data_IF_618053557607
#
_entry.id   IF_618053557607
#
_cell.length_a   1.000
_cell.length_b   1.000
_cell.length_c   1.000
_cell.angle_alpha   90.00
_cell.angle_beta   90.00
_cell.angle_gamma   90.00
#
_symmetry.space_group_name_H-M   'P 1'
#
loop_
_entity.id
_entity.type
_entity.pdbx_description
1 polymer ?
#
# COMPACT_ATOMS: atom_id res chain seq x y z
N UNK A 1 -21.16 41.39 7.49
CA UNK A 1 -20.19 41.39 6.89
C UNK A 1 -19.92 40.41 5.35
N UNK A 2 -19.33 41.53 4.54
CA UNK A 2 -19.67 41.07 3.23
C UNK A 2 -18.09 40.18 2.71
N UNK A 3 -18.46 38.86 2.71
CA UNK A 3 -17.12 37.94 2.14
C UNK A 3 -17.24 37.84 0.45
N UNK A 4 -16.52 38.95 -0.03
CA UNK A 4 -16.10 38.56 -1.34
C UNK A 4 -14.67 37.90 -1.40
N UNK A 5 -14.95 36.32 -1.74
CA UNK A 5 -14.16 35.38 -2.38
C UNK A 5 -14.52 34.75 -3.04
N UNK A 6 -15.22 34.86 -4.06
CA UNK A 6 -15.28 34.06 -4.73
C UNK A 6 -14.97 34.48 -6.52
N UNK A 7 -13.88 33.95 -7.13
CA UNK A 7 -13.96 34.51 -8.68
C UNK A 7 -14.80 33.47 -9.46
N UNK A 8 -15.65 34.50 -10.27
CA UNK A 8 -16.01 33.24 -11.07
C UNK A 8 -15.42 32.55 -12.20
N UNK A 9 -14.98 30.72 -12.09
CA UNK A 9 -14.80 30.29 -13.63
C UNK A 9 -15.32 30.55 -14.72
N UNK A 10 -15.15 31.10 -15.61
CA UNK A 10 -15.46 31.54 -17.07
C UNK A 10 -15.58 30.15 -17.66
N UNK A 11 -17.04 29.50 -17.48
CA UNK A 11 -17.09 28.48 -18.72
C UNK A 11 -17.58 29.12 -19.91
N UNK A 12 -16.53 29.36 -21.04
CA UNK A 12 -16.70 29.29 -22.35
C UNK A 12 -17.60 27.94 -22.88
N UNK A 13 -18.51 27.75 -23.46
CA UNK A 13 -19.33 27.05 -24.18
C UNK A 13 -18.40 26.79 -25.95
N UNK A 14 -18.19 25.93 -26.69
CA UNK A 14 -17.77 25.79 -27.60
C UNK A 14 -18.53 24.56 -28.20
N UNK A 15 -20.19 24.96 -28.89
CA UNK A 15 -20.77 24.60 -29.86
C UNK A 15 -20.03 23.97 -30.71
N UNK A 16 -19.92 23.36 -32.26
CA UNK A 16 -19.96 23.15 -33.45
C UNK A 16 -19.27 23.18 -34.07
N UNK A 17 -19.47 21.65 -34.20
CA UNK A 17 -19.13 20.70 -35.41
C UNK A 17 -19.58 21.46 -36.78
N UNK A 18 -18.92 21.52 -38.14
CA UNK A 18 -19.21 20.79 -39.27
C UNK A 18 -18.47 19.43 -40.13
N UNK A 19 -18.65 18.19 -40.09
CA UNK A 19 -18.02 17.52 -40.72
C UNK A 19 -17.83 18.12 -42.15
N UNK A 20 -16.87 17.16 -43.03
CA UNK A 20 -16.63 16.64 -44.60
C UNK A 20 -15.11 17.09 -45.21
N UNK A 21 -14.85 16.61 -46.16
CA UNK A 21 -14.64 15.24 -46.48
C UNK A 21 -13.28 14.86 -46.41
N UNK A 22 -13.08 13.36 -46.92
CA UNK A 22 -11.89 13.05 -47.77
C UNK A 22 -11.08 13.09 -49.06
N UNK A 23 -9.79 13.39 -48.53
CA UNK A 23 -8.97 13.57 -50.01
C UNK A 23 -7.89 13.16 -49.72
N UNK A 24 -7.26 11.93 -50.77
CA UNK A 24 -6.60 10.86 -50.97
C UNK A 24 -5.45 11.85 -51.61
N UNK A 25 -3.76 11.58 -50.76
CA UNK A 25 -2.79 11.00 -51.86
C UNK A 25 -1.71 11.07 -50.99
N UNK A 26 -0.84 9.97 -51.00
CA UNK A 26 0.73 10.09 -51.13
C UNK A 26 1.85 10.98 -50.62
N UNK A 27 2.90 10.99 -49.73
CA UNK A 27 4.19 10.74 -50.17
C UNK A 27 5.42 10.66 -48.75
N UNK A 28 5.55 9.44 -48.67
CA UNK A 28 6.60 9.44 -48.92
C UNK A 28 8.11 10.48 -48.36
N UNK A 29 8.12 9.87 -47.04
CA UNK A 29 10.30 10.92 -47.56
C UNK A 29 10.88 10.11 -45.74
N UNK A 30 11.55 9.35 -46.06
CA UNK A 30 12.72 8.50 -45.66
C UNK A 30 13.26 10.02 -44.80
N UNK A 31 13.31 9.44 -43.08
CA UNK A 31 14.64 10.46 -42.49
C UNK A 31 15.21 9.20 -41.31
N UNK A 32 16.10 8.75 -42.09
CA UNK A 32 17.66 8.09 -41.88
C UNK A 32 18.29 8.63 -40.81
N UNK A 33 18.50 8.45 -39.54
CA UNK A 33 19.03 9.04 -38.48
C UNK A 33 20.21 7.71 -38.00
N UNK A 34 21.39 7.42 -38.06
CA UNK A 34 22.28 6.98 -37.46
C UNK A 34 22.27 7.36 -36.22
N UNK A 35 23.10 6.89 -35.38
CA UNK A 35 23.38 6.87 -34.47
C UNK A 35 24.64 7.58 -34.00
N UNK A 36 24.81 8.65 -32.90
CA UNK A 36 25.94 8.78 -32.11
C UNK A 36 26.15 8.88 -30.78
N UNK A 37 27.39 7.83 -30.61
CA UNK A 37 28.31 7.70 -29.76
C UNK A 37 28.23 8.73 -28.49
N UNK A 38 28.80 7.65 -27.18
CA UNK A 38 28.67 8.12 -26.02
C UNK A 38 29.84 9.24 -26.10
N UNK A 39 29.81 10.16 -24.87
CA UNK A 39 31.21 9.92 -23.60
C UNK A 39 30.88 9.87 -22.12
N UNK A 40 31.78 8.90 -21.87
CA UNK A 40 32.53 8.59 -20.07
C UNK A 40 32.44 10.15 -19.42
N UNK A 41 31.89 10.18 -18.53
CA UNK A 41 32.74 10.61 -17.36
C UNK A 41 32.31 10.10 -15.86
N UNK A 42 33.39 10.36 -14.85
CA UNK A 42 33.13 9.67 -13.58
C UNK A 42 32.27 10.18 -12.43
N UNK A 43 32.03 9.81 -11.51
CA UNK A 43 31.82 10.30 -9.88
C UNK A 43 32.65 11.21 -9.40
N UNK A 44 31.82 12.53 -8.47
CA UNK A 44 32.87 13.54 -7.55
C UNK A 44 31.95 13.50 -6.67
N UNK A 45 31.33 13.35 -5.09
CA UNK A 45 31.74 14.30 -4.19
C UNK A 45 30.56 15.24 -3.96
N UNK A 46 29.50 14.78 -3.05
CA UNK A 46 28.83 15.91 -1.94
C UNK A 46 30.01 16.04 -0.97
N UNK A 47 29.99 17.35 -1.35
CA UNK A 47 30.73 18.55 -0.20
C UNK A 47 30.11 19.64 0.51
N UNK A 48 30.05 19.15 1.66
CA UNK A 48 29.27 19.98 2.79
C UNK A 48 29.80 21.79 2.19
N UNK A 49 28.95 22.49 2.74
CA UNK A 49 29.44 23.79 2.28
C UNK A 49 29.00 24.60 3.60
N UNK A 50 30.11 23.98 4.54
CA UNK A 50 30.02 25.09 5.83
C UNK A 50 30.46 26.89 4.74
N UNK A 51 29.72 27.52 5.20
CA UNK A 51 29.25 28.85 4.99
C UNK A 51 29.77 29.63 6.20
N UNK A 52 31.31 29.95 6.74
CA UNK A 52 31.55 30.97 7.68
C UNK A 52 32.42 31.82 6.64
N UNK A 53 31.65 33.60 6.97
CA UNK A 53 32.44 34.01 6.33
C UNK A 53 32.16 35.22 7.38
N UNK A 54 33.61 35.58 8.03
CA UNK A 54 34.73 36.62 8.44
C UNK A 54 34.38 37.94 8.09
N UNK A 55 33.87 39.17 8.21
CA UNK A 55 33.80 40.00 7.57
C UNK A 55 34.30 41.40 8.49
N UNK A 56 35.47 41.87 8.22
CA UNK A 56 36.02 42.59 9.69
C UNK A 56 35.31 44.00 10.10
N UNK A 57 35.60 44.27 10.86
CA UNK A 57 35.18 45.59 11.28
C UNK A 57 36.08 46.55 11.52
N UNK A 58 35.26 47.73 10.56
CA UNK A 58 36.05 49.13 10.93
C UNK A 58 35.24 50.05 10.95
N UNK A 59 35.78 50.22 12.81
CA UNK A 59 35.08 51.33 13.31
C UNK A 59 35.12 52.46 12.56
N UNK A 60 33.92 53.21 12.31
CA UNK A 60 33.60 54.44 12.22
C UNK A 60 32.86 55.38 13.05
N UNK A 61 33.74 56.21 13.88
CA UNK A 61 32.85 57.17 14.48
C UNK A 61 31.87 58.22 14.24
N UNK A 62 30.84 58.43 13.83
CA UNK A 62 29.55 59.28 13.86
C UNK A 62 28.65 59.47 15.11
N UNK A 63 27.89 60.44 15.55
CA UNK A 63 27.55 60.93 16.57
C UNK A 63 26.65 60.85 17.33
N UNK A 64 26.33 61.42 18.69
CA UNK A 64 25.23 61.29 19.25
C UNK A 64 24.22 62.11 18.98
N UNK A 65 23.08 61.45 18.98
CA UNK A 65 21.48 62.71 19.34
C UNK A 65 20.97 61.92 17.74
N UNK A 66 20.08 61.10 17.58
CA UNK A 66 18.51 61.60 16.66
C UNK A 66 17.59 60.57 17.79
N UNK A 67 16.44 61.09 17.92
CA UNK A 67 15.38 60.53 18.99
C UNK A 67 14.75 59.33 17.89
N UNK A 68 14.50 58.11 18.79
CA UNK A 68 14.17 57.03 18.21
C UNK A 68 13.02 57.30 17.38
N UNK A 69 13.00 56.65 16.41
CA UNK A 69 11.82 56.54 15.52
C UNK A 69 10.69 55.07 15.91
N UNK A 70 9.68 56.03 16.77
CA UNK A 70 8.69 55.26 17.08
C UNK A 70 7.81 54.80 15.58
N UNK A 71 8.04 53.80 14.90
CA UNK A 71 7.75 52.68 14.39
C UNK A 71 7.14 51.58 15.43
N UNK A 72 5.64 52.44 15.22
CA UNK A 72 4.50 51.35 15.68
C UNK A 72 4.68 50.20 14.85
N UNK A 73 5.05 49.34 15.04
CA UNK A 73 4.89 47.87 13.86
C UNK A 73 3.68 47.68 14.56
N UNK A 74 2.44 47.90 13.80
CA UNK A 74 1.30 47.40 13.39
C UNK A 74 1.27 45.79 13.35
N UNK A 75 1.72 45.04 14.60
CA UNK A 75 1.92 43.66 14.88
C UNK A 75 -0.06 43.54 14.27
N UNK A 76 -0.17 42.75 12.99
CA UNK A 76 -1.50 42.58 12.56
C UNK A 76 -1.88 41.24 13.69
N UNK A 77 -1.51 41.08 14.37
CA UNK A 77 -2.28 39.83 15.78
C UNK A 77 -3.95 40.90 16.35
N UNK A 78 -3.55 42.13 16.16
CA UNK A 78 -4.85 42.64 16.79
C UNK A 78 -5.58 42.54 16.78
N UNK A 79 -6.28 41.95 15.14
CA UNK A 79 -7.96 41.48 14.79
C UNK A 79 -8.02 40.50 15.84
N UNK A 80 -8.02 39.45 16.34
CA UNK A 80 -8.46 38.22 16.88
C UNK A 80 -8.96 38.92 18.51
N UNK A 81 -7.62 39.86 18.54
CA UNK A 81 -7.63 39.95 20.13
C UNK A 81 -8.97 40.81 20.37
N UNK A 82 -9.31 41.86 19.05
CA UNK A 82 -10.40 42.69 19.34
C UNK A 82 -12.05 41.71 18.99
N UNK A 83 -11.42 40.61 18.59
CA UNK A 83 -12.58 39.49 18.51
C UNK A 83 -13.04 39.45 20.05
N UNK A 84 -11.60 38.99 20.90
CA UNK A 84 -12.34 38.13 22.03
C UNK A 84 -12.78 39.58 23.26
N UNK A 85 -12.14 40.34 23.01
CA UNK A 85 -12.24 41.48 24.07
C UNK A 85 -13.45 42.18 23.92
N UNK A 86 -14.77 42.13 23.47
CA UNK A 86 -15.47 42.46 23.00
C UNK A 86 -16.61 42.18 24.03
N UNK A 87 -16.51 41.14 25.22
CA UNK A 87 -17.38 40.63 25.99
C UNK A 87 -17.87 40.60 27.35
N UNK A 88 -17.45 42.06 28.56
CA UNK A 88 -17.20 41.60 29.02
C UNK A 88 -18.19 42.61 30.40
N UNK A 89 -19.12 43.65 29.33
CA UNK A 89 -19.87 44.71 30.59
C UNK A 89 -21.02 44.87 29.92
N UNK A 90 -21.93 43.78 29.96
CA UNK A 90 -23.67 44.22 29.81
C UNK A 90 -23.68 42.46 31.22
N UNK A 91 -23.81 43.38 32.05
CA UNK A 91 -24.93 42.93 33.69
C UNK A 91 -26.20 43.34 33.50
N UNK A 92 -26.76 42.75 32.22
CA UNK A 92 -28.47 43.02 32.76
C UNK A 92 -28.91 41.42 32.43
N UNK A 93 -29.12 41.40 33.52
CA UNK A 93 -29.79 40.27 34.56
C UNK A 93 -31.07 39.93 33.40
N UNK A 94 -31.46 39.11 32.64
CA UNK A 94 -33.35 39.18 32.02
C UNK A 94 -33.43 37.71 32.33
N UNK A 95 -35.06 37.61 32.76
CA UNK A 95 -35.56 36.47 33.16
C UNK A 95 -35.53 35.70 32.08
N UNK A 96 -34.86 34.44 33.32
CA UNK A 96 -35.22 32.88 32.79
C UNK A 96 -36.29 32.21 32.71
N UNK A 97 -36.29 31.76 31.72
CA UNK A 97 -37.76 30.95 31.27
C UNK A 97 -39.11 31.29 31.38
N UNK A 98 -39.30 32.15 29.86
CA UNK A 98 -41.12 31.89 29.89
C UNK A 98 -41.15 32.03 28.02
N UNK A 99 -41.47 30.15 27.46
CA UNK A 99 -42.41 29.99 26.73
C UNK A 99 -41.65 29.16 25.96
N UNK A 100 -42.72 27.87 26.51
CA UNK A 100 -42.51 26.63 25.96
C UNK A 100 -42.73 26.03 24.52
N UNK A 101 -42.20 27.36 23.38
CA UNK A 101 -41.83 26.64 22.09
C UNK A 101 -40.94 26.35 21.88
N UNK A 102 -40.50 24.69 21.74
CA UNK A 102 -39.50 24.38 21.28
C UNK A 102 -37.93 25.22 20.60
N UNK A 103 -37.46 25.43 20.80
CA UNK A 103 -36.12 26.86 20.72
C UNK A 103 -35.27 25.61 19.67
N UNK A 104 -35.19 26.49 18.62
CA UNK A 104 -34.60 25.76 17.69
C UNK A 104 -33.07 25.26 18.11
N UNK A 105 -32.90 26.10 19.17
CA UNK A 105 -31.51 25.98 19.45
C UNK A 105 -31.40 24.71 20.37
N UNK A 106 -32.02 24.74 20.56
CA UNK A 106 -32.55 22.75 22.05
C UNK A 106 -32.26 21.82 20.57
N UNK A 107 -33.30 22.08 19.99
CA UNK A 107 -33.38 21.13 18.51
C UNK A 107 -31.84 20.44 17.81
N UNK A 108 -31.19 21.94 17.48
CA UNK A 108 -30.09 21.45 17.00
C UNK A 108 -29.10 21.21 18.10
N UNK A 109 -29.03 21.39 18.99
CA UNK A 109 -28.22 20.66 20.26
C UNK A 109 -28.32 19.28 20.49
N UNK A 110 -29.71 18.58 20.88
CA UNK A 110 -29.35 17.23 20.58
C UNK A 110 -29.39 16.61 19.11
N UNK A 111 -29.77 17.35 18.07
CA UNK A 111 -29.43 16.40 16.52
C UNK A 111 -27.94 16.76 16.75
N UNK A 112 -26.90 17.32 17.20
CA UNK A 112 -25.47 17.63 16.87
C UNK A 112 -25.00 16.29 17.77
N UNK A 113 -25.27 15.81 18.86
CA UNK A 113 -25.20 14.60 19.88
C UNK A 113 -25.50 13.62 19.15
N UNK A 114 -26.75 13.91 18.81
CA UNK A 114 -27.14 12.40 18.16
C UNK A 114 -26.21 11.95 17.03
N UNK A 115 -25.88 12.89 16.19
CA UNK A 115 -25.01 12.98 14.49
C UNK A 115 -23.70 12.78 15.05
N UNK A 116 -22.58 13.05 16.46
CA UNK A 116 -21.84 12.82 17.00
C UNK A 116 -21.62 11.56 17.71
N UNK A 117 -22.87 11.02 17.98
CA UNK A 117 -22.98 9.73 18.74
C UNK A 117 -22.93 8.67 17.20
N UNK A 118 -23.23 8.98 16.15
CA UNK A 118 -23.76 8.18 14.98
C UNK A 118 -22.07 8.18 14.58
N UNK A 119 -21.40 9.00 14.17
CA UNK A 119 -20.16 9.44 14.08
C UNK A 119 -19.68 8.07 14.49
N UNK A 120 -19.78 8.30 15.78
CA UNK A 120 -18.37 6.89 16.91
C UNK A 120 -18.85 5.91 16.41
N UNK A 121 -19.80 5.47 15.79
CA UNK A 121 -20.50 4.15 15.10
C UNK A 121 -19.93 3.35 14.04
N UNK A 122 -19.70 4.87 13.31
CA UNK A 122 -19.73 4.02 11.26
C UNK A 122 -18.26 3.79 11.59
N UNK A 123 -17.82 3.02 10.93
CA UNK A 123 -16.38 2.34 10.60
C UNK A 123 -15.84 3.03 9.49
N UNK A 124 -16.49 3.44 8.35
CA UNK A 124 -15.99 4.00 7.24
C UNK A 124 -15.45 5.73 7.53
N UNK A 125 -14.44 5.90 6.91
CA UNK A 125 -13.68 7.03 7.63
C UNK A 125 -14.55 8.55 6.23
N UNK A 126 -15.08 8.31 5.15
CA UNK A 126 -15.88 9.32 4.42
C UNK A 126 -17.18 9.98 5.61
N UNK A 127 -18.07 8.51 6.00
CA UNK A 127 -19.01 8.45 6.21
C UNK A 127 -19.09 9.02 7.92
N UNK A 128 -17.56 8.92 8.60
CA UNK A 128 -17.42 9.50 9.95
C UNK A 128 -17.24 10.95 9.58
N UNK A 129 -16.37 11.31 8.49
CA UNK A 129 -16.22 13.22 7.98
C UNK A 129 -17.33 13.63 7.77
N UNK A 130 -18.67 13.22 7.74
CA UNK A 130 -19.86 14.14 7.04
C UNK A 130 -20.37 13.74 7.96
N UNK A 131 -20.55 12.98 9.35
CA UNK A 131 -21.54 13.34 9.82
C UNK A 131 -20.65 13.98 10.95
N UNK A 132 -19.39 13.81 11.20
CA UNK A 132 -18.77 15.04 12.04
C UNK A 132 -18.81 16.69 11.63
N UNK A 133 -18.72 16.96 9.95
CA UNK A 133 -19.71 17.81 9.08
C UNK A 133 -20.62 18.48 9.99
N UNK A 134 -21.63 17.49 9.56
CA UNK A 134 -23.43 17.71 10.29
C UNK A 134 -23.30 18.16 11.54
N UNK A 135 -22.74 17.04 12.98
CA UNK A 135 -22.40 17.57 13.67
C UNK A 135 -21.93 18.80 14.00
N UNK A 136 -21.14 19.34 13.76
CA UNK A 136 -20.60 20.61 14.16
C UNK A 136 -21.19 22.03 13.90
N UNK A 137 -21.63 21.30 12.24
CA UNK A 137 -22.76 22.57 11.54
C UNK A 137 -23.87 22.98 12.77
N UNK A 138 -24.13 21.89 13.53
CA UNK A 138 -25.36 22.09 14.54
C UNK A 138 -24.99 22.35 15.15
N UNK A 139 -23.52 22.03 15.69
CA UNK A 139 -22.92 22.90 17.16
C UNK A 139 -23.20 24.24 16.73
N UNK A 140 -22.76 24.53 15.71
CA UNK A 140 -22.33 26.22 15.10
C UNK A 140 -23.75 26.83 15.87
N UNK A 141 -24.77 26.51 15.18
CA UNK A 141 -26.14 26.82 15.04
C UNK A 141 -26.83 27.02 16.64
N UNK A 142 -26.54 25.80 17.40
CA UNK A 142 -26.79 25.87 18.59
C UNK A 142 -26.07 26.85 19.55
N UNK A 143 -24.81 27.13 19.44
CA UNK A 143 -23.84 28.14 20.37
C UNK A 143 -24.50 29.44 19.79
N UNK A 144 -24.97 29.49 18.54
CA UNK A 144 -25.17 30.88 17.74
C UNK A 144 -26.26 31.21 18.13
N UNK A 145 -27.63 30.84 18.26
CA UNK A 145 -28.75 31.01 19.19
C UNK A 145 -29.12 31.06 20.38
N UNK A 146 -27.86 30.79 21.29
CA UNK A 146 -27.08 31.17 22.83
C UNK A 146 -28.03 32.59 23.13
N UNK A 147 -28.27 32.81 24.43
CA UNK A 147 -28.40 34.55 24.60
C UNK A 147 -26.75 35.57 24.68
N UNK A 148 -26.02 34.74 25.35
CA UNK A 148 -24.65 35.05 24.99
C UNK A 148 -24.16 34.12 24.12
N UNK A 149 -23.64 34.36 22.57
CA UNK A 149 -22.89 33.66 22.22
C UNK A 149 -21.56 33.09 22.45
N UNK A 150 -21.23 32.13 22.91
CA UNK A 150 -19.55 31.82 23.05
C UNK A 150 -18.66 32.03 21.72
N UNK A 151 -18.42 33.18 21.21
CA UNK A 151 -17.44 32.78 19.89
C UNK A 151 -15.95 32.07 20.15
N UNK A 152 -15.63 31.94 21.12
CA UNK A 152 -14.69 31.15 21.25
C UNK A 152 -14.85 29.74 20.59
N UNK A 153 -15.71 29.00 21.40
CA UNK A 153 -16.09 27.78 20.83
C UNK A 153 -16.70 28.05 19.24
N UNK A 154 -17.04 28.64 18.52
CA UNK A 154 -17.92 29.36 17.30
C UNK A 154 -16.35 29.04 16.62
N UNK A 155 -15.22 30.00 17.00
CA UNK A 155 -14.33 30.19 16.22
C UNK A 155 -13.52 28.35 16.27
N UNK A 156 -13.29 28.08 17.24
CA UNK A 156 -12.92 26.87 17.11
C UNK A 156 -13.17 25.92 16.27
N UNK A 157 -15.05 25.40 16.14
CA UNK A 157 -15.83 24.57 15.51
C UNK A 157 -15.73 25.29 14.33
N UNK A 158 -15.72 26.04 13.91
CA UNK A 158 -15.67 26.59 12.10
C UNK A 158 -13.84 26.04 11.77
N UNK A 159 -13.06 26.05 12.75
CA UNK A 159 -11.68 25.83 12.45
C UNK A 159 -11.38 23.96 12.19
N UNK A 160 -12.50 23.32 13.09
CA UNK A 160 -12.49 21.85 12.63
C UNK A 160 -13.25 21.93 11.68
N UNK A 161 -14.27 22.41 11.56
CA UNK A 161 -15.50 22.33 10.43
C UNK A 161 -14.58 22.56 9.41
N UNK A 162 -13.95 23.57 8.93
CA UNK A 162 -12.68 23.63 7.76
C UNK A 162 -11.97 22.50 7.53
N UNK A 163 -11.32 22.01 8.37
CA UNK A 163 -10.52 20.63 8.49
C UNK A 163 -10.78 19.43 7.78
N UNK A 164 -12.10 19.09 8.32
CA UNK A 164 -12.71 17.62 7.99
C UNK A 164 -13.28 18.32 7.08
N UNK A 165 -13.98 19.40 6.16
CA UNK A 165 -14.29 19.44 4.97
C UNK A 165 -13.04 19.22 4.36
N UNK A 166 -11.91 19.66 4.23
CA UNK A 166 -10.56 19.48 3.48
C UNK A 166 -10.24 18.25 3.16
N UNK A 167 -10.39 17.01 4.20
CA UNK A 167 -10.43 15.67 4.25
C UNK A 167 -11.18 14.93 3.82
N UNK A 168 -12.98 14.95 3.87
CA UNK A 168 -13.77 14.53 3.37
C UNK A 168 -13.62 15.07 2.05
N UNK A 169 -13.11 16.27 1.28
CA UNK A 169 -12.99 16.78 0.17
C UNK A 169 -11.63 15.64 -0.31
N UNK A 170 -10.77 15.63 -0.10
CA UNK A 170 -9.49 14.88 0.06
C UNK A 170 -10.19 13.31 -0.55
N UNK A 171 -10.87 12.38 0.35
CA UNK A 171 -11.13 11.49 0.08
C UNK A 171 -12.15 11.26 -0.95
N UNK A 172 -13.31 12.07 -0.68
CA UNK A 172 -14.65 12.38 -2.13
C UNK A 172 -13.79 11.93 -3.37
N UNK A 173 -12.89 12.69 -3.83
CA UNK A 173 -12.11 13.35 -4.99
C UNK A 173 -11.51 11.61 -5.42
N UNK A 174 -10.78 10.86 -4.47
CA UNK A 174 -10.33 9.67 -4.81
C UNK A 174 -11.00 8.84 -4.85
N UNK A 175 -12.30 8.76 -3.76
CA UNK A 175 -13.25 7.60 -4.84
C UNK A 175 -14.25 7.87 -5.62
N UNK A 176 -14.32 9.49 -6.37
CA UNK A 176 -15.28 9.74 -7.26
C UNK A 176 -13.71 9.41 -8.82
N UNK A 177 -12.32 9.67 -8.36
CA UNK A 177 -11.82 9.56 -9.73
C UNK A 177 -11.46 7.35 -9.59
N UNK A 178 -11.65 6.80 -9.05
CA UNK A 178 -11.69 5.93 -9.22
C UNK A 178 -13.17 4.86 -9.36
N UNK A 179 -14.50 5.87 -9.28
CA UNK A 179 -15.42 4.73 -9.66
C UNK A 179 -15.75 6.06 -11.08
N UNK A 180 -15.35 6.86 -11.30
CA UNK A 180 -15.97 7.94 -12.82
C UNK A 180 -14.93 7.92 -13.38
N UNK A 181 -13.72 8.15 -12.85
CA UNK A 181 -12.52 8.83 -13.65
C UNK A 181 -11.79 7.19 -14.16
N UNK A 182 -12.05 6.10 -13.88
CA UNK A 182 -11.21 5.46 -13.72
C UNK A 182 -11.43 4.72 -15.83
N UNK A 183 -10.16 4.61 -16.29
CA UNK A 183 -9.61 4.37 -17.77
C UNK A 183 -10.85 3.00 -17.78
N UNK A 184 -11.17 3.30 -19.24
CA UNK A 184 -12.27 1.81 -19.84
C UNK A 184 -11.72 0.58 -19.56
N UNK A 185 -10.11 0.90 -20.25
CA UNK A 185 -9.23 -0.68 -19.87
C UNK A 185 -9.07 -1.03 -18.69
N UNK A 186 -8.78 -0.33 -17.70
CA UNK A 186 -8.43 -0.18 -16.34
C UNK A 186 -10.01 -1.21 -15.42
N UNK A 187 -10.91 -0.41 -15.85
CA UNK A 187 -12.01 -0.87 -15.64
C UNK A 187 -12.23 -2.67 -16.44
N UNK A 188 -11.97 -2.49 -17.15
CA UNK A 188 -12.27 -3.88 -17.98
C UNK A 188 -11.19 -5.28 -17.29
N UNK A 189 -10.18 -4.75 -16.95
CA UNK A 189 -9.13 -5.49 -15.92
C UNK A 189 -9.25 -5.69 -14.76
N UNK A 190 -10.40 -4.76 -13.88
CA UNK A 190 -10.51 -4.91 -12.68
C UNK A 190 -11.83 -5.85 -12.73
N UNK A 191 -12.75 -5.70 -13.43
CA UNK A 191 -14.05 -6.56 -13.87
C UNK A 191 -13.56 -7.98 -14.47
N UNK A 192 -12.52 -8.53 -15.31
CA UNK A 192 -12.45 -9.62 -15.71
C UNK A 192 -11.25 -10.68 -15.27
N UNK A 193 -10.55 -9.87 -14.50
CA UNK A 193 -9.06 -10.22 -14.01
C UNK A 193 -9.88 -10.55 -12.50
N UNK A 194 -11.05 -10.48 -12.13
CA UNK A 194 -11.81 -11.11 -10.89
C UNK A 194 -11.27 -10.52 -9.08
N UNK A 195 -10.50 -8.58 -9.66
CA UNK A 195 -10.01 -8.49 -8.37
C UNK A 195 -11.10 -8.33 -7.20
N UNK A 196 -11.83 -7.71 -7.92
CA UNK A 196 -13.15 -7.72 -7.02
C UNK A 196 -13.33 -8.66 -5.95
N UNK A 197 -13.31 -9.87 -6.59
CA UNK A 197 -14.02 -11.18 -5.61
C UNK A 197 -13.21 -11.63 -4.76
N UNK A 198 -11.98 -10.73 -5.32
CA UNK A 198 -10.18 -11.45 -4.13
C UNK A 198 -9.74 -10.10 -3.23
N UNK A 199 -10.80 -9.30 -3.00
CA UNK A 199 -10.94 -8.38 -1.95
C UNK A 199 -10.16 -7.53 -2.38
N UNK A 200 -9.76 -7.02 -4.16
CA UNK A 200 -8.93 -5.39 -3.72
C UNK A 200 -10.57 -4.45 -4.19
N UNK A 201 -10.87 -3.49 -3.39
CA UNK A 201 -11.65 -2.25 -3.70
C UNK A 201 -10.95 -1.61 -5.07
N UNK A 202 -11.73 -0.92 -5.52
CA UNK A 202 -11.29 -0.10 -6.77
C UNK A 202 -10.72 0.91 -6.48
N UNK A 203 -10.91 1.65 -5.42
CA UNK A 203 -9.79 2.59 -4.97
C UNK A 203 -8.33 2.30 -4.92
N UNK A 204 -8.36 1.35 -4.00
CA UNK A 204 -7.03 0.83 -3.65
C UNK A 204 -6.26 -0.05 -5.27
N UNK A 205 -6.96 -0.45 -6.37
CA UNK A 205 -6.90 -1.14 -7.86
C UNK A 205 -6.08 0.20 -8.56
N UNK A 206 -7.12 1.00 -8.43
CA UNK A 206 -6.59 2.81 -9.07
C UNK A 206 -5.08 2.87 -8.69
N UNK A 207 -5.39 2.96 -7.19
CA UNK A 207 -4.04 3.71 -6.67
C UNK A 207 -3.07 2.44 -7.12
N UNK A 208 -2.77 1.41 -7.06
CA UNK A 208 -2.24 0.40 -7.69
C UNK A 208 -1.26 0.66 -8.51
N UNK A 209 -2.12 0.81 -9.83
CA UNK A 209 -1.75 0.98 -10.61
C UNK A 209 -1.86 2.46 -11.20
N UNK A 210 -1.79 3.32 -10.11
CA UNK A 210 -1.33 4.76 -10.64
C UNK A 210 0.22 4.61 -10.16
N UNK A 211 1.26 3.77 -9.78
CA UNK A 211 2.33 3.35 -8.97
C UNK A 211 3.35 2.92 -10.18
N UNK A 212 2.49 2.22 -11.33
CA UNK A 212 2.97 1.62 -12.51
C UNK A 212 4.24 2.30 -12.93
N UNK A 213 5.72 1.71 -12.96
CA UNK A 213 6.39 2.56 -13.39
C UNK A 213 6.23 3.12 -14.83
N UNK A 214 5.43 2.83 -15.27
CA UNK A 214 4.57 3.50 -16.75
C UNK A 214 3.31 3.87 -16.68
N UNK A 215 2.68 5.16 -16.81
CA UNK A 215 1.39 5.61 -16.95
C UNK A 215 0.43 4.99 -17.74
N UNK A 216 1.40 4.05 -18.60
CA UNK A 216 0.56 3.41 -19.77
C UNK A 216 1.40 1.93 -20.29
N UNK A 217 0.24 1.17 -20.16
CA UNK A 217 0.92 -0.54 -20.50
C UNK A 217 1.79 -0.35 -21.71
N UNK A 218 2.83 -1.51 -21.33
CA UNK A 218 3.87 -1.44 -22.44
C UNK A 218 3.76 -2.34 -23.48
N UNK A 219 3.42 -2.73 -25.11
CA UNK A 219 3.69 -3.50 -26.14
C UNK A 219 4.78 -4.17 -26.28
N UNK A 220 4.81 -5.44 -26.15
CA UNK A 220 5.99 -6.16 -26.24
C UNK A 220 5.63 -7.37 -27.49
N UNK A 221 6.36 -7.08 -28.33
CA UNK A 221 6.19 -8.31 -29.80
C UNK A 221 6.21 -9.30 -29.34
N UNK A 222 6.02 -10.24 -30.27
CA UNK A 222 6.16 -11.67 -30.26
C UNK A 222 7.64 -11.93 -30.02
N UNK A 223 8.22 -13.10 -29.59
CA UNK A 223 9.49 -13.54 -29.09
C UNK A 223 10.10 -12.80 -28.19
N UNK A 224 9.93 -11.47 -27.64
CA UNK A 224 10.50 -10.81 -26.82
C UNK A 224 9.89 -11.33 -25.34
N UNK A 225 11.93 -11.55 -24.92
CA UNK A 225 11.61 -11.93 -23.50
C UNK A 225 11.97 -10.88 -22.58
N UNK A 226 10.41 -11.33 -22.12
CA UNK A 226 10.11 -10.13 -20.94
C UNK A 226 11.39 -10.21 -19.20
N UNK A 227 11.46 -11.61 -19.12
CA UNK A 227 12.10 -11.94 -18.17
C UNK A 227 13.07 -13.19 -18.50
N UNK A 228 14.86 -12.89 -18.50
CA UNK A 228 15.70 -13.85 -18.59
C UNK A 228 15.73 -14.76 -17.50
N UNK A 229 15.76 -15.82 -17.53
CA UNK A 229 16.19 -16.73 -16.19
C UNK A 229 17.70 -16.57 -16.36
N UNK A 230 17.99 -16.86 -14.87
CA UNK A 230 19.22 -17.23 -14.33
C UNK A 230 20.10 -15.38 -14.69
N UNK A 231 19.53 -14.57 -15.07
CA UNK A 231 19.83 -13.08 -15.11
C UNK A 231 20.16 -12.55 -13.59
N UNK A 232 20.72 -11.76 -13.01
CA UNK A 232 20.51 -11.23 -11.79
C UNK A 232 19.57 -10.99 -11.70
N UNK A 233 18.48 -11.28 -11.03
CA UNK A 233 16.94 -10.97 -10.49
C UNK A 233 16.31 -9.79 -11.38
N UNK A 234 15.77 -9.51 -12.40
CA UNK A 234 14.94 -8.03 -12.80
C UNK A 234 13.88 -8.08 -11.68
N UNK A 235 14.10 -6.64 -10.64
CA UNK A 235 13.30 -6.53 -9.96
C UNK A 235 11.98 -5.65 -10.34
N UNK A 236 11.37 -7.01 -11.21
CA UNK A 236 10.15 -6.30 -11.58
C UNK A 236 8.68 -7.13 -11.65
N UNK A 237 7.84 -6.78 -10.93
CA UNK A 237 6.39 -7.46 -11.28
C UNK A 237 5.63 -6.64 -12.33
N UNK A 238 5.06 -7.94 -13.09
CA UNK A 238 4.32 -7.90 -14.71
C UNK A 238 2.98 -8.09 -14.84
N UNK A 239 2.05 -7.24 -15.03
CA UNK A 239 0.39 -8.14 -15.39
C UNK A 239 0.49 -7.90 -16.87
N UNK A 240 -0.11 -9.22 -17.14
CA UNK A 240 -0.39 -9.14 -18.72
C UNK A 240 -1.71 -8.67 -18.31
N UNK A 241 -2.40 -8.01 -19.61
CA UNK A 241 -3.55 -7.25 -20.06
C UNK A 241 -4.52 -7.40 -20.69
N UNK A 242 -3.34 -7.85 -21.98
CA UNK A 242 -3.68 -8.83 -23.44
C UNK A 242 -2.35 -9.13 -23.76
N UNK A 243 -3.25 -10.55 -24.72
CA UNK A 243 -2.31 -11.42 -25.19
C UNK A 243 -1.75 -12.55 -24.10
N UNK A 244 -0.25 -13.12 -24.18
CA UNK A 244 0.03 -14.28 -23.68
C UNK A 244 1.48 -14.10 -23.77
N UNK A 245 2.08 -15.18 -22.76
CA UNK A 245 3.14 -15.13 -22.32
C UNK A 245 3.71 -16.74 -22.25
N UNK A 246 4.59 -16.97 -22.61
CA UNK A 246 5.52 -18.83 -22.09
C UNK A 246 6.18 -18.69 -21.45
N UNK A 247 6.64 -19.72 -20.41
CA UNK A 247 7.31 -19.81 -19.88
C UNK A 247 8.50 -21.02 -19.79
N UNK A 248 9.21 -20.85 -20.91
CA UNK A 248 10.13 -21.61 -21.31
C UNK A 248 11.27 -22.07 -20.51
N UNK A 249 12.09 -22.96 -20.22
CA UNK A 249 12.96 -23.46 -19.67
C UNK A 249 14.66 -22.72 -20.40
N UNK A 250 15.51 -23.06 -19.95
CA UNK A 250 16.75 -23.15 -20.38
C UNK A 250 17.12 -23.93 -21.74
N UNK A 251 16.04 -25.01 -21.97
CA UNK A 251 16.38 -25.87 -23.05
C UNK A 251 15.21 -25.48 -24.08
N UNK A 252 14.46 -24.81 -24.06
CA UNK A 252 13.58 -24.21 -24.85
C UNK A 252 12.22 -25.18 -24.39
N UNK A 253 12.28 -25.76 -23.91
CA UNK A 253 10.76 -26.64 -23.75
C UNK A 253 9.87 -25.71 -22.78
N UNK A 254 8.25 -25.42 -23.00
CA UNK A 254 7.49 -24.59 -22.59
C UNK A 254 6.99 -25.99 -21.62
N UNK A 255 7.27 -24.76 -20.33
CA UNK A 255 6.71 -25.35 -19.38
C UNK A 255 5.14 -24.82 -18.54
N UNK A 256 5.00 -23.28 -18.60
CA UNK A 256 3.96 -22.85 -18.63
C UNK A 256 3.12 -22.10 -19.53
N UNK A 257 2.27 -21.68 -19.89
CA UNK A 257 1.39 -20.79 -20.29
C UNK A 257 0.97 -19.94 -19.81
N UNK A 258 0.96 -18.26 -20.09
CA UNK A 258 0.85 -17.76 -19.05
C UNK A 258 -0.48 -17.08 -19.98
N UNK A 259 -1.40 -16.50 -19.15
CA UNK A 259 -2.84 -15.81 -20.35
C UNK A 259 -2.90 -14.53 -19.38
N UNK A 260 -4.38 -13.98 -20.30
CA UNK A 260 -4.55 -12.36 -19.65
C UNK A 260 -5.25 -12.50 -18.22
N UNK A 261 -4.45 -11.17 -17.69
CA UNK A 261 -4.23 -10.78 -16.11
C UNK A 261 -3.44 -11.56 -15.26
N UNK A 262 -2.63 -13.17 -16.08
CA UNK A 262 -1.82 -13.02 -14.68
C UNK A 262 -0.77 -12.37 -14.56
N UNK A 263 -0.11 -12.30 -13.10
CA UNK A 263 1.13 -11.83 -12.92
C UNK A 263 2.24 -12.67 -13.29
N UNK A 264 3.58 -11.71 -13.49
CA UNK A 264 4.87 -12.11 -14.25
C UNK A 264 5.74 -11.60 -12.98
N UNK A 265 6.54 -12.72 -12.37
CA UNK A 265 7.79 -12.00 -11.25
C UNK A 265 6.75 -12.57 -9.64
N UNK A 266 5.56 -12.87 -9.31
CA UNK A 266 5.01 -13.15 -8.17
C UNK A 266 5.85 -13.63 -7.27
N UNK A 267 6.48 -14.96 -7.42
CA UNK A 267 7.63 -15.33 -6.63
C UNK A 267 8.69 -15.02 -6.37
N UNK A 268 9.36 -13.90 -7.35
CA UNK A 268 10.35 -13.25 -6.58
C UNK A 268 10.40 -12.10 -5.95
N UNK A 269 8.97 -11.55 -5.83
CA UNK A 269 8.09 -10.43 -5.50
C UNK A 269 8.21 -10.25 -3.89
N UNK A 270 7.38 -12.10 -3.65
CA UNK A 270 7.13 -12.46 -2.65
C UNK A 270 8.85 -12.50 -1.67
N UNK A 271 9.76 -13.45 -1.86
CA UNK A 271 11.10 -13.87 -1.76
C UNK A 271 11.71 -12.39 -1.44
N UNK A 272 11.62 -10.99 -2.33
CA UNK A 272 11.86 -9.74 -2.30
C UNK A 272 11.05 -9.36 -0.80
N UNK A 273 10.07 -9.00 -0.79
CA UNK A 273 9.71 -9.07 0.19
C UNK A 273 9.85 -10.05 1.68
N UNK A 274 10.06 -11.31 1.65
CA UNK A 274 10.56 -11.72 2.67
C UNK A 274 11.76 -11.51 3.35
N UNK A 275 12.78 -11.12 2.55
CA UNK A 275 14.01 -10.51 2.59
C UNK A 275 14.19 -9.12 2.81
N UNK A 276 13.03 -8.52 2.48
CA UNK A 276 13.38 -7.06 3.10
C UNK A 276 13.09 -7.04 4.97
N UNK A 277 11.79 -7.60 4.99
CA UNK A 277 11.83 -8.14 6.89
C UNK A 277 12.60 -8.46 7.29
N UNK A 278 13.22 -9.82 6.94
CA UNK A 278 14.12 -10.07 7.65
C UNK A 278 15.29 -9.56 7.96
N UNK A 279 15.77 -8.13 7.04
CA UNK A 279 16.93 -7.45 7.16
C UNK A 279 16.79 -5.59 8.03
N UNK A 280 15.12 -5.92 7.70
CA UNK A 280 14.61 -4.75 9.31
C UNK A 280 14.42 -5.21 10.43
N UNK A 281 14.18 -6.76 11.11
CA UNK A 281 14.26 -7.06 11.90
C UNK A 281 15.47 -7.52 12.42
N UNK A 282 17.00 -8.13 11.74
CA UNK A 282 18.03 -7.56 11.75
C UNK A 282 19.25 -6.71 12.43
N UNK A 283 18.26 -5.22 11.36
CA UNK A 283 19.20 -4.06 12.19
C UNK A 283 18.43 -3.36 13.24
N UNK A 284 17.20 -3.57 13.65
CA UNK A 284 16.52 -3.16 14.47
C UNK A 284 17.81 -3.83 15.88
N UNK A 285 17.96 -5.44 15.85
CA UNK A 285 18.78 -6.20 17.03
C UNK A 285 20.11 -5.37 17.28
N UNK A 286 20.44 -5.28 16.35
CA UNK A 286 22.21 -5.07 16.17
C UNK A 286 21.80 -3.51 16.56
N UNK A 287 20.95 -2.23 16.54
CA UNK A 287 21.45 -0.75 17.57
C UNK A 287 20.57 -1.50 18.77
N UNK A 288 20.26 -2.59 19.40
CA UNK A 288 19.90 -2.30 20.75
C UNK A 288 21.00 -3.32 21.63
N UNK A 289 22.08 -3.94 21.00
CA UNK A 289 23.24 -4.68 20.98
C UNK A 289 24.35 -3.58 21.44
N UNK A 290 24.45 -2.42 20.23
CA UNK A 290 25.60 -2.07 20.77
C UNK A 290 25.15 -0.66 21.59
N UNK A 291 24.27 -0.34 21.83
CA UNK A 291 23.82 0.49 22.75
C UNK A 291 24.13 -0.19 24.80
N UNK A 292 24.51 -1.38 24.74
CA UNK A 292 24.73 -1.64 25.85
C UNK A 292 26.19 -1.98 26.53
N UNK A 293 27.06 -2.07 25.66
CA UNK A 293 28.82 -2.16 26.11
C UNK A 293 29.40 -1.24 26.52
N UNK A 294 28.62 0.30 26.55
CA UNK A 294 29.41 1.21 26.93
C UNK A 294 28.85 1.84 27.90
N UNK A 295 27.92 1.09 28.98
CA UNK A 295 27.55 1.68 30.10
C UNK A 295 28.17 0.67 31.17
N UNK A 296 29.24 -0.47 31.14
CA UNK A 296 29.30 -0.81 32.62
C UNK A 296 31.10 -0.84 32.48
N UNK A 297 31.65 0.26 33.06
CA UNK A 297 32.75 0.29 34.03
C UNK A 297 32.46 1.92 34.28
N UNK A 298 32.22 2.24 35.68
CA UNK A 298 32.68 2.74 36.97
C UNK A 298 32.17 3.02 37.98
N UNK A 299 32.29 2.73 39.17
CA UNK A 299 31.38 3.22 40.28
C UNK A 299 30.89 2.23 40.98
N UNK A 300 31.47 1.36 41.68
CA UNK A 300 31.41 0.57 43.10
C UNK A 300 32.09 1.70 43.94
N UNK A 301 31.48 2.65 45.12
CA UNK A 301 31.24 2.95 46.25
C UNK A 301 30.74 4.34 46.52
N UNK A 302 29.82 4.05 47.69
CA UNK A 302 28.74 5.09 48.43
C UNK A 302 27.85 5.21 48.11
N UNK A 303 27.33 5.17 49.39
CA UNK A 303 26.43 5.87 50.30
C UNK A 303 24.27 4.80 50.22
N UNK A 304 24.40 4.78 51.54
CA UNK A 304 22.88 4.89 52.16
C UNK A 304 22.06 6.15 51.75
N UNK A 305 21.00 6.38 51.79
CA UNK A 305 19.89 6.34 52.79
C UNK A 305 18.26 6.49 52.21
N UNK A 306 17.40 6.25 52.32
CA UNK A 306 16.19 6.94 52.16
C UNK A 306 15.61 7.38 51.37
N UNK A 307 14.22 7.44 51.12
CA UNK A 307 13.18 6.70 51.38
C UNK A 307 11.82 6.82 50.31
N UNK A 308 10.95 6.29 50.76
CA UNK A 308 9.65 6.07 50.53
C UNK A 308 8.92 6.77 49.64
N UNK A 309 7.67 6.05 48.79
CA UNK A 309 6.75 6.40 48.02
C UNK A 309 6.51 6.56 46.89
N UNK A 310 5.92 5.49 45.58
CA UNK A 310 4.30 5.21 46.02
C UNK A 310 3.62 5.88 44.86
N UNK A 311 3.34 5.59 43.83
CA UNK A 311 2.53 5.86 42.85
C UNK A 311 1.71 4.80 41.14
N UNK A 312 1.02 4.05 41.39
CA UNK A 312 1.03 3.09 40.89
C UNK A 312 0.38 3.81 39.52
N UNK A 313 0.35 3.45 38.11
CA UNK A 313 -0.29 3.60 37.21
C UNK A 313 0.01 2.47 36.08
N UNK A 314 -1.00 1.19 35.93
CA UNK A 314 -0.63 0.35 34.48
C UNK A 314 -0.39 0.71 33.35
N UNK A 315 0.40 -0.36 33.10
CA UNK A 315 0.51 -0.85 31.14
C UNK A 315 -0.82 -1.59 31.01
N UNK A 316 -1.66 -1.14 30.25
CA UNK A 316 -2.62 -2.06 29.40
C UNK A 316 -1.85 -2.67 28.47
N UNK A 317 -1.40 -3.79 28.38
CA UNK A 317 -1.33 -4.80 27.36
C UNK A 317 -2.63 -5.76 27.00
N UNK A 318 -2.55 -5.65 25.80
CA UNK A 318 -3.36 -6.31 24.62
C UNK A 318 -2.79 -7.44 24.74
N UNK A 319 -3.38 -8.52 25.73
CA UNK A 319 -2.98 -10.26 25.34
C UNK A 319 -4.44 -10.59 24.02
N UNK A 320 -3.67 -10.89 22.64
CA UNK A 320 -4.57 -11.32 21.94
C UNK A 320 -4.62 -13.23 22.62
N UNK A 321 -6.02 -13.58 22.70
CA UNK A 321 -6.38 -14.58 23.25
C UNK A 321 -6.33 -15.82 22.04
N UNK A 322 -5.69 -16.52 22.11
CA UNK A 322 -5.55 -18.00 21.23
C UNK A 322 -6.26 -18.85 21.93
N UNK A 323 -7.50 -18.99 21.38
CA UNK A 323 -8.35 -20.15 21.97
C UNK A 323 -7.89 -21.46 21.09
N UNK A 324 -7.15 -22.12 22.17
CA UNK A 324 -6.88 -23.54 22.61
C UNK A 324 -8.05 -24.78 22.69
N UNK A 325 -8.24 -25.76 22.07
CA UNK A 325 -8.58 -27.00 22.02
C UNK A 325 -9.75 -27.50 23.17
N UNK A 326 -10.53 -28.42 22.28
CA UNK A 326 -11.35 -29.40 22.99
C UNK A 326 -11.02 -30.59 22.75
N UNK A 327 -10.40 -31.51 23.40
CA UNK A 327 -9.83 -32.61 23.46
C UNK A 327 -11.10 -33.82 23.37
N UNK A 328 -10.90 -34.64 22.39
CA UNK A 328 -12.09 -36.09 22.18
C UNK A 328 -11.25 -36.95 22.24
N UNK A 329 -10.72 -37.86 23.22
CA UNK A 329 -10.15 -39.18 23.34
C UNK A 329 -11.21 -40.29 23.02
N UNK A 330 -10.91 -41.18 21.92
CA UNK A 330 -11.47 -42.20 21.21
C UNK A 330 -10.67 -43.06 20.48
N UNK A 331 -9.82 -44.16 20.63
CA UNK A 331 -10.64 -45.80 21.00
C UNK A 331 -9.33 -46.43 20.80
N UNK A 332 -8.51 -47.41 21.41
CA UNK A 332 -7.31 -47.93 20.67
C UNK A 332 -7.87 -49.34 20.23
N UNK A 333 -7.66 -49.64 19.45
CA UNK A 333 -8.41 -50.98 18.44
C UNK A 333 -7.23 -51.80 17.64
N UNK A 334 -6.99 -52.75 18.43
CA UNK A 334 -5.76 -53.69 18.25
C UNK A 334 -6.38 -54.45 16.25
N UNK A 335 -5.39 -55.37 16.48
CA UNK A 335 -4.75 -56.39 14.92
C UNK A 335 -5.29 -56.00 13.59
N UNK A 336 -4.34 -56.48 12.81
CA UNK A 336 -3.39 -57.92 12.94
C UNK A 336 -2.72 -57.62 12.12
N UNK A 337 -1.34 -58.58 12.39
CA UNK A 337 -0.42 -59.08 11.31
C UNK A 337 -0.33 -60.24 10.04
N UNK A 338 -0.20 -60.09 9.16
CA UNK A 338 -0.60 -60.59 8.37
C UNK A 338 0.66 -60.92 7.40
N UNK A 339 1.47 -62.11 7.52
CA UNK A 339 2.80 -62.22 6.35
C UNK A 339 2.12 -63.14 5.29
N UNK A 340 2.06 -62.09 4.93
CA UNK A 340 2.97 -62.93 3.13
C UNK A 340 3.54 -63.20 2.29
N UNK A 341 4.02 -64.59 2.32
CA UNK A 341 5.55 -64.69 1.47
C UNK A 341 4.96 -64.84 -0.08
N UNK A 342 6.30 -65.01 -0.73
CA UNK A 342 6.27 -65.68 -2.05
C UNK A 342 5.75 -64.52 -3.00
N UNK A 343 6.20 -64.82 -4.81
CA UNK A 343 7.24 -65.30 -5.10
C UNK A 343 8.25 -64.23 -5.67
N UNK A 344 9.37 -64.87 -5.95
CA UNK A 344 10.74 -64.27 -6.83
C UNK A 344 9.85 -64.54 -8.29
N UNK A 345 10.31 -64.05 -9.49
CA UNK A 345 10.04 -63.77 -10.97
C UNK A 345 10.92 -62.91 -11.36
N UNK A 346 12.00 -63.49 -11.80
CA UNK A 346 12.60 -62.52 -12.66
C UNK A 346 12.63 -62.40 -14.12
N UNK A 347 12.25 -61.34 -14.47
CA UNK A 347 11.55 -60.56 -15.90
C UNK A 347 12.75 -59.78 -16.19
N UNK A 348 13.88 -60.27 -16.97
CA UNK A 348 14.58 -59.33 -17.53
C UNK A 348 13.87 -58.24 -18.20
N UNK A 349 14.31 -56.83 -17.26
CA UNK A 349 13.35 -55.55 -17.74
C UNK A 349 14.74 -55.25 -18.75
N UNK A 350 14.85 -54.66 -19.83
CA UNK A 350 15.44 -54.19 -20.62
C UNK A 350 15.18 -52.66 -20.19
N UNK A 351 16.50 -52.35 -19.25
CA UNK A 351 16.82 -51.07 -19.17
C UNK A 351 16.69 -50.13 -20.00
N UNK A 352 15.77 -49.48 -20.17
CA UNK A 352 15.41 -48.04 -20.94
C UNK A 352 16.13 -47.31 -20.17
N UNK A 353 17.30 -46.53 -20.21
CA UNK A 353 17.76 -45.57 -20.23
C UNK A 353 17.01 -44.50 -20.16
N UNK A 354 15.85 -43.65 -19.81
CA UNK A 354 14.98 -42.76 -20.20
C UNK A 354 16.01 -42.10 -19.59
N UNK A 355 16.56 -40.81 -19.96
CA UNK A 355 17.36 -39.67 -19.23
C UNK A 355 16.59 -38.83 -18.55
N UNK A 356 16.53 -38.99 -17.14
CA UNK A 356 15.63 -37.59 -15.99
C UNK A 356 16.59 -37.01 -16.80
N UNK A 357 15.68 -35.85 -17.20
CA UNK A 357 15.82 -34.09 -17.04
C UNK A 357 15.69 -34.07 -15.43
N UNK A 358 16.46 -33.28 -15.20
CA UNK A 358 16.53 -32.46 -13.94
C UNK A 358 15.72 -31.34 -13.92
N UNK A 359 14.51 -31.31 -12.92
CA UNK A 359 13.48 -30.31 -12.97
C UNK A 359 14.45 -28.94 -12.44
N UNK A 360 14.72 -28.26 -13.80
CA UNK A 360 15.13 -26.49 -13.50
C UNK A 360 14.16 -25.99 -12.26
N UNK A 361 15.09 -25.18 -11.42
CA UNK A 361 14.43 -24.06 -10.72
C UNK A 361 13.25 -23.05 -11.45
N UNK A 362 12.48 -22.99 -11.02
CA UNK A 362 11.75 -22.06 -11.97
C UNK A 362 12.45 -20.43 -11.92
N UNK A 363 13.21 -20.24 -11.53
CA UNK A 363 13.89 -18.73 -11.08
C UNK A 363 15.13 -19.08 -12.65
N UNK A 364 14.71 -19.98 -13.32
CA UNK A 364 16.00 -20.14 -14.31
C UNK A 364 15.20 -20.07 -15.47
N UNK A 365 13.67 -20.01 -15.33
CA UNK A 365 12.91 -19.69 -16.76
C UNK A 365 12.98 -18.60 -17.59
N UNK A 366 12.97 -18.73 -18.61
CA UNK A 366 12.93 -17.32 -19.70
C UNK A 366 11.16 -17.74 -19.63
N UNK A 367 11.40 -16.10 -19.71
CA UNK A 367 9.38 -15.86 -20.20
C UNK A 367 9.60 -15.00 -21.24
N UNK A 368 8.88 -15.73 -22.33
CA UNK A 368 8.85 -14.92 -23.67
C UNK A 368 7.50 -15.10 -24.01
N UNK A 369 7.10 -13.57 -24.85
CA UNK A 369 5.86 -13.55 -25.52
C UNK A 369 5.34 -14.63 -26.15
N UNK A 370 4.38 -15.08 -26.26
CA UNK A 370 4.10 -16.10 -27.22
C UNK A 370 3.20 -15.56 -28.08
N UNK A 371 2.27 -14.68 -27.86
CA UNK A 371 0.83 -13.88 -28.89
C UNK A 371 1.40 -13.00 -30.30
N UNK A 372 1.04 -13.76 -31.19
CA UNK A 372 1.25 -12.95 -32.77
C UNK A 372 1.31 -11.32 -32.50
N UNK A 373 -0.20 -11.06 -32.01
CA UNK A 373 -0.36 -9.65 -31.84
C UNK A 373 0.76 -8.87 -30.81
N UNK A 374 1.77 -9.67 -30.07
CA UNK A 374 2.22 -9.44 -28.51
C UNK A 374 1.88 -9.57 -27.52
N UNK A 375 2.18 -8.81 -26.65
CA UNK A 375 1.87 -8.68 -25.23
C UNK A 375 1.75 -7.22 -24.53
N UNK A 376 0.15 -6.79 -23.96
CA UNK A 376 0.33 -5.75 -23.42
C UNK A 376 0.16 -6.03 -21.81
N UNK A 377 1.37 -5.17 -21.24
CA UNK A 377 1.95 -5.69 -20.03
C UNK A 377 2.13 -4.13 -19.34
N UNK A 378 1.40 -3.92 -17.71
CA UNK A 378 1.94 -3.17 -16.95
C UNK A 378 3.21 -3.83 -16.14
N UNK A 379 3.78 -2.20 -15.68
CA UNK A 379 5.17 -2.94 -14.65
C UNK A 379 5.55 -2.52 -13.59
N UNK A 380 5.61 -2.94 -12.58
CA UNK A 380 6.11 -2.53 -11.43
C UNK A 380 7.65 -2.96 -11.03
N UNK A 381 8.48 -1.78 -10.43
CA UNK A 381 9.69 -1.89 -9.95
C UNK A 381 9.82 -2.41 -8.13
N UNK A 382 10.06 -3.39 -7.63
CA UNK A 382 9.79 -3.99 -6.80
C UNK A 382 10.51 -2.81 -5.29
N UNK A 383 11.24 -2.43 -5.39
CA UNK A 383 11.76 -1.39 -4.96
C UNK A 383 11.21 -0.05 -4.87
N UNK A 384 9.85 0.68 -5.78
CA UNK A 384 8.93 1.36 -5.68
C UNK A 384 7.90 0.99 -5.15
N UNK A 385 7.19 -0.42 -5.25
CA UNK A 385 6.40 -1.01 -4.73
C UNK A 385 6.60 -1.38 -3.22
N UNK A 386 7.69 -1.53 -2.90
CA UNK A 386 8.32 -1.74 -1.37
C UNK A 386 7.90 -0.42 -0.43
N UNK A 387 8.91 0.51 -1.30
CA UNK A 387 8.42 1.87 -0.87
C UNK A 387 7.26 2.60 -0.60
N UNK A 388 6.25 2.15 -1.58
CA UNK A 388 4.49 2.42 -2.09
C UNK A 388 3.88 1.59 -0.15
N UNK A 389 4.56 0.50 -0.15
CA UNK A 389 3.74 -0.41 0.94
C UNK A 389 4.27 -0.19 2.18
N UNK A 390 5.85 0.39 2.47
CA UNK A 390 5.85 1.06 3.83
C UNK A 390 5.25 2.48 4.45
N UNK A 391 4.19 3.28 3.57
CA UNK A 391 3.55 4.32 3.91
C UNK A 391 2.35 4.13 5.19
N UNK A 392 1.64 4.34 4.29
CA UNK A 392 0.25 4.86 5.29
C UNK A 392 -0.49 3.59 5.75
N UNK A 393 -1.23 3.49 6.38
CA UNK A 393 -2.17 2.22 7.20
C UNK A 393 -3.15 1.27 5.69
N UNK A 394 -3.31 2.66 4.76
CA UNK A 394 -4.01 2.27 3.86
C UNK A 394 -3.11 1.47 2.72
N UNK A 395 -2.20 1.43 2.30
CA UNK A 395 -0.92 1.15 1.30
C UNK A 395 -0.71 -0.12 2.08
N UNK A 396 -0.83 -0.24 3.00
CA UNK A 396 -0.75 -1.96 4.28
C UNK A 396 -1.79 -2.53 3.63
N UNK A 397 -3.11 -2.52 3.78
CA UNK A 397 -4.19 -3.14 3.08
C UNK A 397 -3.77 -3.31 1.65
N UNK A 398 -3.57 -2.62 0.77
CA UNK A 398 -3.29 -2.88 -0.50
C UNK A 398 -2.17 -3.74 -1.13
N UNK A 399 -1.35 -3.74 -0.24
CA UNK A 399 -0.30 -4.90 0.17
C UNK A 399 -0.66 -6.49 0.33
N UNK A 400 -1.58 -6.19 1.44
CA UNK A 400 -1.95 -7.40 2.06
C UNK A 400 -3.42 -8.13 0.74
N UNK A 401 -4.24 -7.18 0.31
CA UNK A 401 -4.70 -7.55 -0.77
C UNK A 401 -3.79 -7.77 -2.30
N UNK A 402 -2.39 -7.44 -2.43
CA UNK A 402 -2.08 -8.39 -3.36
C UNK A 402 -1.38 -8.84 -3.55
N UNK A 403 -0.98 -9.30 -2.13
CA UNK A 403 -0.32 -10.67 -1.35
C UNK A 403 -1.11 -11.77 -1.77
N UNK A 404 -2.62 -11.62 -1.53
CA UNK A 404 -3.71 -12.61 -1.17
C UNK A 404 -4.08 -13.04 -2.60
N UNK A 405 -3.95 -12.02 -3.73
CA UNK A 405 -4.61 -12.15 -4.68
C UNK A 405 -3.12 -13.07 -5.44
N UNK A 406 -2.11 -12.83 -5.61
CA UNK A 406 -0.90 -13.29 -6.01
C UNK A 406 -0.53 -14.56 -5.32
N UNK A 407 -0.65 -15.03 -3.58
CA UNK A 407 -1.40 -16.40 -3.24
C UNK A 407 -2.49 -17.17 -3.79
N UNK A 408 -3.07 -16.90 -3.80
CA UNK A 408 -4.47 -17.63 -4.78
C UNK A 408 -4.67 -17.77 -6.07
N UNK A 409 -3.85 -17.28 -6.60
CA UNK A 409 -3.77 -17.49 -8.15
C UNK A 409 -2.15 -18.73 -8.26
N UNK A 410 -1.43 -18.52 -7.11
CA UNK A 410 -0.79 -19.43 -7.40
C UNK A 410 -1.18 -20.93 -6.49
N UNK A 411 -1.79 -20.63 -5.96
CA UNK A 411 -2.65 -21.67 -5.39
C UNK A 411 -3.11 -22.86 -6.41
N UNK A 412 -3.93 -21.63 -7.10
CA UNK A 412 -4.73 -22.48 -8.26
C UNK A 412 -4.29 -22.95 -9.63
N UNK A 413 -2.67 -22.34 -10.17
CA UNK A 413 -2.32 -22.61 -10.85
C UNK A 413 -1.40 -24.02 -10.24
N UNK A 414 -1.30 -24.24 -9.08
CA UNK A 414 -0.34 -25.41 -8.37
C UNK A 414 -1.29 -26.42 -8.63
N UNK A 415 -2.48 -25.96 -8.36
CA UNK A 415 -3.37 -26.91 -7.98
C UNK A 415 -3.61 -27.55 -9.60
N UNK A 416 -3.65 -26.94 -10.69
CA UNK A 416 -3.85 -27.43 -12.08
C UNK A 416 -2.78 -28.16 -12.57
N UNK A 417 -1.42 -27.84 -11.97
CA UNK A 417 -0.42 -28.35 -12.44
C UNK A 417 -0.46 -30.18 -11.88
N UNK A 418 -0.90 -29.81 -10.68
CA UNK A 418 -0.83 -31.04 -10.15
C UNK A 418 -2.06 -31.88 -10.86
N UNK A 419 -2.68 -31.34 -11.34
CA UNK A 419 -4.01 -32.52 -11.87
C UNK A 419 -4.07 -32.69 -13.21
N UNK A 420 -2.89 -32.00 -14.12
CA UNK A 420 -2.41 -32.22 -15.18
C UNK A 420 -1.18 -33.64 -15.20
N UNK A 421 -0.34 -33.67 -13.64
CA UNK A 421 0.22 -34.33 -13.66
C UNK A 421 -0.18 -35.70 -13.41
N UNK A 422 -1.31 -35.72 -12.57
CA UNK A 422 -2.20 -36.73 -12.04
C UNK A 422 -2.83 -37.79 -13.04
N UNK A 423 -3.03 -36.47 -14.25
CA UNK A 423 -3.97 -37.28 -15.70
C UNK A 423 -2.72 -37.76 -16.63
N UNK A 424 -1.49 -37.48 -16.51
CA UNK A 424 -0.30 -38.00 -17.16
C UNK A 424 -0.06 -38.97 -16.56
N UNK A 425 -0.37 -39.69 -15.42
CA UNK A 425 0.44 -40.68 -14.51
C UNK A 425 -0.85 -41.77 -14.86
N UNK A 426 -2.03 -41.66 -14.71
CA UNK A 426 -3.32 -42.19 -15.60
C UNK A 426 -2.50 -42.82 -17.19
N UNK A 427 -2.07 -42.08 -17.94
CA UNK A 427 -1.64 -42.73 -18.81
C UNK A 427 -0.49 -43.43 -19.16
N UNK A 428 0.36 -44.22 -18.19
CA UNK A 428 1.04 -45.30 -18.37
C UNK A 428 2.85 -44.51 -18.69
N UNK A 429 2.52 -43.14 -18.46
CA UNK A 429 4.02 -43.10 -18.43
C UNK A 429 4.39 -43.42 -16.90
N UNK A 430 5.31 -44.02 -17.01
CA UNK A 430 6.25 -44.13 -15.50
C UNK A 430 7.05 -43.18 -15.04
N UNK A 431 6.03 -41.49 -14.13
CA UNK A 431 6.92 -40.99 -13.68
C UNK A 431 8.01 -41.61 -12.79
N UNK A 432 8.82 -41.02 -12.65
CA UNK A 432 10.07 -41.69 -11.54
C UNK A 432 9.18 -41.13 -10.14
N UNK A 433 9.83 -41.67 -9.49
CA UNK A 433 9.60 -41.84 -7.99
C UNK A 433 10.19 -40.42 -7.47
N UNK A 434 11.30 -39.59 -8.18
CA UNK A 434 12.05 -38.58 -7.63
C UNK A 434 11.42 -36.95 -8.11
N UNK A 435 10.78 -37.17 -9.43
CA UNK A 435 10.01 -35.92 -9.81
C UNK A 435 8.83 -35.31 -9.03
N UNK A 436 8.17 -36.63 -8.57
CA UNK A 436 7.29 -36.57 -7.09
C UNK A 436 7.36 -36.18 -6.08
N UNK A 437 8.81 -36.38 -5.67
CA UNK A 437 10.09 -35.96 -4.19
C UNK A 437 9.70 -34.32 -4.47
N UNK A 438 10.49 -34.36 -6.04
CA UNK A 438 11.21 -32.17 -5.76
C UNK A 438 9.57 -31.51 -5.57
N UNK A 439 9.18 -32.11 -6.22
CA UNK A 439 7.22 -31.08 -6.52
C UNK A 439 6.89 -31.02 -4.76
N UNK A 440 6.83 -32.20 -4.06
CA UNK A 440 6.41 -31.84 -2.77
C UNK A 440 7.51 -31.23 -2.21
N UNK A 441 8.79 -31.38 -2.15
CA UNK A 441 9.45 -30.92 -1.28
C UNK A 441 9.42 -28.89 -2.09
N UNK A 442 9.48 -28.89 -3.23
CA UNK A 442 9.29 -27.24 -3.61
C UNK A 442 7.33 -26.49 -3.20
N UNK A 443 6.73 -27.41 -3.05
CA UNK A 443 5.56 -27.06 -2.54
C UNK A 443 5.54 -26.57 -1.04
N UNK A 444 6.50 -27.67 -0.27
CA UNK A 444 6.27 -27.55 1.33
C UNK A 444 7.34 -26.38 1.36
N UNK A 445 8.57 -25.89 0.84
CA UNK A 445 8.71 -24.61 0.49
C UNK A 445 8.26 -23.29 0.13
N UNK A 446 7.36 -23.57 -0.83
CA UNK A 446 6.78 -22.37 -1.47
C UNK A 446 5.36 -22.22 -0.36
N UNK A 447 4.82 -22.96 0.35
CA UNK A 447 3.43 -23.12 1.43
C UNK A 447 4.17 -22.16 2.85
N UNK A 448 5.57 -21.64 2.98
CA UNK A 448 6.33 -21.37 3.68
C UNK A 448 6.35 -22.39 4.88
N UNK A 449 6.20 -23.66 4.76
CA UNK A 449 5.64 -24.46 5.71
C UNK A 449 7.00 -24.91 6.89
N UNK A 450 8.02 -23.71 7.21
CA UNK A 450 8.50 -24.13 8.18
C UNK A 450 8.11 -24.45 9.83
N UNK A 451 8.12 -25.68 9.74
CA UNK A 451 8.13 -26.43 11.09
C UNK A 451 6.89 -26.62 11.64
N UNK A 452 5.92 -27.64 11.75
CA UNK A 452 5.88 -28.68 12.39
C UNK A 452 6.28 -29.61 12.14
N UNK A 453 7.26 -30.90 13.38
CA UNK A 453 7.79 -31.65 13.54
C UNK A 453 6.49 -32.63 13.37
N UNK A 454 5.71 -33.07 12.33
CA UNK A 454 4.68 -34.69 12.31
C UNK A 454 4.66 -34.45 10.90
N UNK A 455 5.83 -35.88 10.63
CA UNK A 455 6.05 -37.11 10.10
C UNK A 455 4.71 -37.84 10.49
N UNK A 456 3.55 -38.22 10.31
CA UNK A 456 2.91 -39.20 10.26
C UNK A 456 1.15 -39.02 9.84
N UNK A 457 1.14 -38.66 8.37
CA UNK A 457 0.23 -39.65 7.60
C UNK A 457 -0.07 -39.06 5.75
#
# INVERSE_FOLDING_TARGET
MSFSWLRPVRMVGLRGAPTRPVSKRSSLLLFQRHPQTAPNKPACWIQHRNISRTIGLKTSKVPKNVPPPTHQRNNDASWWRRMFDRETNTNKTRPLFEDTSVSVSVVAGHTAFILMLLAYVRRDILELRMLAISSISFTMIYQYFRPRPLFIPLAWNSIFLSLNITMATFLYKEYYDAHYRMSPQLQDIFQNGSFGVRGFDKVEFNRLFSESSKDKPTIYPQGHILKAGGAKSDKKLYLITEGSAQVTSTNDVVLSQLEEYDFIGEMEFIQYLSRQSENANSASVSSLTSADSTSRNSNVDSMIDQTEDGVMTATDEEEILILGSSDLQVDNGDKQVLETKSSSSEMKRKEIIVKEEPVLPLSLANIVVSSESGATVYEWDFDTLCKYFQGTTQERNIANALLAYISHELQEKLVEAWHRLDQQENQHVDLSTHEKQVLLDFLGDALGSKNTNKQEK
#
